data_IF_817029303706
#
_entry.id   IF_817029303706
#
_cell.length_a   1.000
_cell.length_b   1.000
_cell.length_c   1.000
_cell.angle_alpha   90.00
_cell.angle_beta   90.00
_cell.angle_gamma   90.00
#
_symmetry.space_group_name_H-M   'P 1'
#
loop_
_entity.id
_entity.type
_entity.pdbx_description
1 polymer ?
#
# COMPACT_ATOMS: atom_id res chain seq x y z
N UNK A 1 -7.61 8.78 -18.98
CA UNK A 1 -7.51 8.83 -17.68
C UNK A 1 -6.15 8.29 -17.51
N UNK A 2 -5.30 8.87 -16.81
CA UNK A 2 -3.95 8.98 -16.56
C UNK A 2 -4.01 7.82 -15.36
N UNK A 3 -2.89 6.63 -15.48
CA UNK A 3 -2.61 6.32 -13.98
C UNK A 3 -1.47 6.47 -13.44
N UNK A 4 -1.49 6.76 -12.21
CA UNK A 4 -0.42 7.31 -11.40
C UNK A 4 0.06 6.16 -10.44
N UNK A 5 1.33 6.20 -9.85
CA UNK A 5 1.89 5.05 -9.25
C UNK A 5 2.65 5.83 -7.50
N UNK A 6 2.14 5.53 -6.54
CA UNK A 6 2.31 6.14 -5.44
C UNK A 6 3.13 4.48 -4.35
N UNK A 7 4.35 5.27 -4.09
CA UNK A 7 4.71 4.36 -2.87
C UNK A 7 4.61 4.62 -1.60
N UNK A 8 4.12 4.24 -0.48
CA UNK A 8 3.95 4.42 0.72
C UNK A 8 4.67 3.63 1.82
N UNK A 9 5.33 3.98 2.58
CA UNK A 9 5.97 3.67 3.52
C UNK A 9 5.40 3.37 4.93
N UNK A 10 5.55 2.38 5.69
CA UNK A 10 4.28 3.04 6.76
C UNK A 10 5.16 2.20 8.01
N UNK A 11 5.11 2.75 9.14
CA UNK A 11 5.84 2.45 10.29
C UNK A 11 4.80 2.34 11.32
N UNK A 12 5.76 1.45 12.41
CA UNK A 12 4.64 1.73 13.60
C UNK A 12 4.45 0.36 13.48
N UNK A 13 3.64 -1.04 14.79
CA UNK A 13 3.32 -2.16 14.77
C UNK A 13 2.78 -2.24 13.57
N UNK A 14 3.39 -2.62 12.75
CA UNK A 14 2.86 -2.77 11.19
C UNK A 14 3.52 -4.33 10.75
N UNK A 15 4.32 -4.96 11.13
CA UNK A 15 4.69 -6.89 10.66
C UNK A 15 4.47 -7.35 11.74
N UNK A 16 4.11 -8.67 11.29
CA UNK A 16 3.51 -10.00 12.23
C UNK A 16 2.17 -9.55 12.68
N UNK A 17 1.26 -8.80 12.02
CA UNK A 17 -0.09 -8.79 12.55
C UNK A 17 -1.17 -8.84 11.53
N UNK A 18 -0.59 -9.35 9.89
CA UNK A 18 -1.90 -9.83 9.01
C UNK A 18 -1.63 -8.38 8.35
N UNK A 19 -0.57 -7.26 8.56
CA UNK A 19 -0.48 -5.97 7.80
C UNK A 19 -0.59 -6.27 6.16
N UNK A 20 0.53 -6.83 5.75
CA UNK A 20 0.36 -7.34 4.27
C UNK A 20 -1.19 -7.88 3.33
N UNK A 21 -1.37 -9.12 4.30
CA UNK A 21 -2.83 -9.40 3.73
C UNK A 21 -3.93 -8.48 3.53
N UNK A 22 -3.94 -8.05 4.63
CA UNK A 22 -5.34 -6.91 4.63
C UNK A 22 -5.09 -5.59 3.94
N UNK A 23 -3.54 -5.05 3.69
CA UNK A 23 -3.73 -4.06 2.30
C UNK A 23 -3.96 -4.46 1.22
N UNK A 24 -3.18 -5.45 0.98
CA UNK A 24 -3.76 -6.53 -0.26
C UNK A 24 -4.68 -6.48 -0.41
N UNK A 25 -5.69 -7.40 0.54
CA UNK A 25 -7.39 -7.02 0.07
C UNK A 25 -7.93 -5.78 -0.03
N UNK A 26 -7.64 -4.82 0.73
CA UNK A 26 -8.02 -3.34 0.66
C UNK A 26 -7.81 -2.93 -0.87
N UNK A 27 -6.59 -3.23 -1.20
CA UNK A 27 -5.90 -2.83 -2.56
C UNK A 27 -6.80 -3.27 -3.82
N UNK A 28 -6.80 -5.01 -3.40
CA UNK A 28 -7.54 -4.90 -4.61
C UNK A 28 -9.17 -4.90 -4.47
N UNK A 29 -10.01 -3.97 -3.60
CA UNK A 29 -11.49 -3.78 -3.24
C UNK A 29 -11.18 -2.51 -4.03
N UNK A 30 -10.41 -1.77 -4.25
CA UNK A 30 -9.99 -0.62 -4.55
C UNK A 30 -9.57 -0.93 -6.47
N UNK A 31 -9.44 -1.60 -6.70
CA UNK A 31 -9.03 -1.80 -8.10
C UNK A 31 -7.79 -1.37 -8.05
N UNK A 32 -6.54 -1.73 -7.10
CA UNK A 32 -5.31 -0.92 -7.72
C UNK A 32 -4.34 -2.14 -8.10
N UNK A 33 -3.63 -1.69 -8.44
CA UNK A 33 -2.49 -2.90 -9.07
C UNK A 33 -0.86 -2.01 -7.95
N UNK A 34 -0.41 -2.91 -7.70
CA UNK A 34 0.93 -3.07 -6.92
C UNK A 34 1.86 -4.29 -6.16
N UNK A 35 1.96 -4.15 -5.35
CA UNK A 35 2.51 -4.75 -4.25
C UNK A 35 2.90 -3.99 -2.63
N UNK A 36 2.74 -5.24 -1.99
CA UNK A 36 3.45 -4.92 -0.57
C UNK A 36 4.02 -5.77 -0.33
N UNK A 37 5.44 -5.44 0.90
CA UNK A 37 6.26 -6.12 1.30
C UNK A 37 6.68 -5.37 2.34
N UNK A 38 7.12 -6.25 3.37
CA UNK A 38 8.20 -5.93 4.68
C UNK A 38 9.22 -5.63 4.35
N UNK A 39 9.54 -4.08 5.08
CA UNK A 39 11.16 -3.61 4.60
C UNK A 39 12.20 -4.43 6.16
N UNK A 40 13.41 -4.24 5.90
CA UNK A 40 14.54 -4.82 6.66
C UNK A 40 13.92 -3.77 8.08
N UNK A 41 14.30 -2.48 7.98
CA UNK A 41 13.55 -1.36 9.45
C UNK A 41 12.48 -1.98 10.24
N UNK A 42 11.57 -2.71 9.70
CA UNK A 42 10.40 -2.96 10.31
C UNK A 42 9.11 -2.13 10.12
N UNK A 43 9.56 -1.18 9.15
CA UNK A 43 8.55 -0.60 8.26
C UNK A 43 7.96 -1.86 7.17
N UNK A 44 6.51 -1.39 6.00
CA UNK A 44 5.95 -1.87 5.31
C UNK A 44 6.12 -0.84 4.22
N UNK A 45 6.22 -1.74 2.94
CA UNK A 45 6.02 -0.32 1.41
C UNK A 45 5.10 -0.90 0.85
N UNK A 46 4.79 -0.37 0.40
CA UNK A 46 3.31 -0.38 -0.52
C UNK A 46 3.29 0.20 -1.76
N UNK A 47 3.17 0.19 -3.20
CA UNK A 47 3.30 0.39 -3.87
C UNK A 47 1.84 0.19 -5.12
N UNK A 48 1.54 1.24 -5.15
CA UNK A 48 0.20 1.48 -5.65
C UNK A 48 0.16 2.28 -6.92
N UNK A 49 -0.78 1.48 -7.77
CA UNK A 49 -0.98 2.06 -9.02
C UNK A 49 -2.49 1.97 -9.37
N UNK A 50 -3.03 3.80 -9.72
CA UNK A 50 -4.69 3.19 -9.83
C UNK A 50 -4.93 4.88 -10.63
N UNK A 51 -5.69 5.33 -10.16
CA UNK A 51 -6.62 6.55 -10.48
C UNK A 51 -6.24 7.34 -9.64
N UNK A 52 -6.15 8.76 -9.27
CA UNK A 52 -6.10 9.78 -8.22
C UNK A 52 -6.78 9.46 -7.11
N UNK A 53 -8.52 9.01 -7.26
CA UNK A 53 -9.97 8.71 -6.15
C UNK A 53 -8.95 7.24 -5.77
N UNK A 54 -8.91 6.55 -6.47
CA UNK A 54 -7.97 5.27 -5.96
C UNK A 54 -7.33 5.55 -4.62
N UNK A 55 -6.20 6.01 -5.28
CA UNK A 55 -4.62 6.32 -4.28
C UNK A 55 -5.58 6.98 -3.17
N UNK A 56 -6.32 7.73 -3.30
CA UNK A 56 -6.67 8.71 -2.12
C UNK A 56 -7.44 8.01 -0.98
N UNK A 57 -8.30 7.34 -1.71
CA UNK A 57 -9.36 5.83 -1.12
C UNK A 57 -8.28 5.08 -0.18
N UNK A 58 -7.13 4.61 -0.60
CA UNK A 58 -5.91 3.61 0.32
C UNK A 58 -5.43 4.81 1.11
N UNK A 59 -4.98 5.45 0.63
CA UNK A 59 -4.26 6.21 1.94
C UNK A 59 -5.23 7.27 2.95
N UNK A 60 -6.46 7.45 2.70
CA UNK A 60 -7.38 7.68 3.96
C UNK A 60 -7.56 6.12 4.68
N UNK A 61 -7.80 4.99 3.68
CA UNK A 61 -8.00 4.40 4.58
C UNK A 61 -6.61 4.05 5.70
N UNK A 62 -5.23 4.16 5.46
CA UNK A 62 -4.11 3.72 6.32
C UNK A 62 -4.05 5.05 7.21
N UNK A 63 -4.47 6.47 7.10
CA UNK A 63 -4.62 7.50 7.69
C UNK A 63 -5.32 7.30 9.34
N UNK A 64 -6.73 6.44 8.89
CA UNK A 64 -7.90 5.67 9.61
C UNK A 64 -7.13 4.51 10.81
N UNK A 65 -6.03 4.53 10.14
CA UNK A 65 -5.34 3.15 11.02
C UNK A 65 -5.01 1.65 10.54
N UNK A 66 -5.59 1.86 9.49
CA UNK A 66 -5.13 0.56 8.24
C UNK A 66 -6.15 -0.33 9.22
N UNK A 67 -5.12 -2.07 8.90
CA UNK A 67 -5.96 -2.77 9.73
C UNK A 67 -6.08 -3.00 11.29
N UNK A 68 -6.85 -3.81 11.66
CA UNK A 68 -7.33 -3.36 13.01
C UNK A 68 -6.03 -4.14 13.68
N UNK A 69 -5.11 -4.59 13.77
CA UNK A 69 -4.27 -5.24 13.91
C UNK A 69 -2.58 -4.63 14.52
N UNK A 70 -2.90 -3.46 13.48
CA UNK A 70 -1.69 -2.71 13.12
C UNK A 70 -2.18 -1.76 13.89
N UNK A 71 -1.00 -0.90 14.63
CA UNK A 71 -0.93 0.60 15.02
C UNK A 71 0.02 1.38 14.17
N UNK A 72 -0.41 2.25 13.39
CA UNK A 72 0.56 2.98 12.37
C UNK A 72 0.89 4.70 13.46
N UNK A 73 1.99 4.36 13.45
CA UNK A 73 2.95 5.43 13.90
C UNK A 73 3.33 6.74 13.04
N UNK A 74 3.64 6.60 11.63
CA UNK A 74 4.23 7.40 10.49
C UNK A 74 4.03 6.62 9.37
N UNK A 75 3.24 8.01 8.36
CA UNK A 75 2.71 7.45 6.68
C UNK A 75 3.86 8.12 5.91
N UNK A 76 4.93 7.74 4.95
CA UNK A 76 5.72 8.74 3.89
C UNK A 76 5.26 8.39 2.89
N UNK A 77 4.58 9.15 1.83
CA UNK A 77 4.34 9.08 0.95
C UNK A 77 5.24 9.41 -0.70
N UNK A 78 5.58 8.84 -1.57
CA UNK A 78 6.54 9.16 -2.69
C UNK A 78 6.25 9.07 -3.81
N UNK A 79 5.39 10.31 -4.91
CA UNK A 79 5.40 9.45 -6.19
C UNK A 79 6.26 8.75 -7.07
N UNK A 80 5.49 7.87 -7.73
CA UNK A 80 6.60 6.97 -8.45
C UNK A 80 6.40 7.08 -9.97
N UNK A 81 7.52 6.77 -11.33
CA UNK A 81 7.16 6.48 -12.01
C UNK A 81 5.72 5.12 -12.35
N UNK A 82 4.99 6.02 -13.67
CA UNK A 82 3.81 5.12 -13.80
C UNK A 82 4.03 3.44 -14.95
N UNK A 83 4.99 2.95 -14.15
CA UNK A 83 5.56 1.79 -14.89
C UNK A 83 4.64 0.42 -14.73
N UNK A 84 3.78 0.02 -14.74
CA UNK A 84 2.94 -0.79 -14.83
C UNK A 84 3.00 -2.26 -15.80
N UNK A 85 3.99 -2.11 -16.07
CA UNK A 85 3.92 -3.27 -17.09
C UNK A 85 3.97 -5.32 -16.98
N UNK A 86 4.69 -4.87 -15.86
CA UNK A 86 4.76 -6.09 -14.63
C UNK A 86 3.75 -6.36 -13.43
N UNK A 87 2.53 -5.79 -13.61
CA UNK A 87 1.99 -5.57 -11.99
C UNK A 87 0.78 -6.03 -13.10
N UNK A 88 0.67 -7.60 -11.93
CA UNK A 88 -0.74 -8.19 -12.05
C UNK A 88 -1.61 -8.20 -11.09
N UNK A 89 -2.99 -7.38 -10.93
CA UNK A 89 -3.63 -7.35 -9.86
C UNK A 89 -2.22 -6.49 -8.33
N UNK A 90 -2.65 -7.12 -7.23
CA UNK A 90 -2.09 -6.98 -5.82
C UNK A 90 -1.41 -7.69 -5.40
N UNK A 91 -0.26 -7.25 -4.97
CA UNK A 91 0.59 -9.05 -4.61
C UNK A 91 1.57 -8.54 -3.62
N UNK A 92 1.37 -9.67 -2.24
CA UNK A 92 2.36 -9.49 -1.72
C UNK A 92 3.88 -10.09 -1.78
N UNK A 93 4.56 -9.62 -1.64
CA UNK A 93 5.95 -9.65 -1.59
C UNK A 93 7.04 -9.80 -0.29
N UNK A 94 7.64 -10.95 -0.70
CA UNK A 94 8.31 -10.97 0.52
C UNK A 94 9.60 -11.03 0.41
#
# INVERSE_FOLDING_TARGET
MSKMCTAIYVYGMVQGVGFRYTAQRRAKELGLKGYVRNLDDGGVEMVACGTQAQLDALQDWLRQGGPRSAHIEKILVEPRAADTADLHGFQIRY
#
